data_IF_998029678209
#
_entry.id   IF_998029678209
#
_cell.length_a   1.000
_cell.length_b   1.000
_cell.length_c   1.000
_cell.angle_alpha   90.00
_cell.angle_beta   90.00
_cell.angle_gamma   90.00
#
_symmetry.space_group_name_H-M   'P 1'
#
loop_
_entity.id
_entity.type
_entity.pdbx_description
1 polymer ?
#
# COMPACT_ATOMS: atom_id res chain seq x y z
N UNK A 1 33.77 5.37 -2.51
CA UNK A 1 35.05 4.96 -1.99
C UNK A 1 35.64 3.42 -2.47
N UNK A 2 34.83 2.55 -1.75
CA UNK A 2 35.19 0.97 -1.90
C UNK A 2 35.56 0.50 -2.88
N UNK A 3 34.06 0.67 -4.03
CA UNK A 3 34.25 0.31 -4.76
C UNK A 3 35.04 1.10 -5.70
N UNK A 4 35.55 2.47 -6.09
CA UNK A 4 36.43 2.85 -6.65
C UNK A 4 37.71 2.59 -6.18
N UNK A 5 38.01 2.30 -5.35
CA UNK A 5 39.64 1.84 -5.02
C UNK A 5 39.61 0.12 -5.44
N UNK A 6 39.33 -0.83 -5.14
CA UNK A 6 38.95 -2.39 -5.56
C UNK A 6 38.64 -2.52 -6.68
N UNK A 7 37.31 -1.82 -7.37
CA UNK A 7 36.90 -2.44 -8.72
C UNK A 7 37.47 -1.18 -9.71
N UNK A 8 37.89 0.02 -9.20
CA UNK A 8 38.25 0.97 -10.18
C UNK A 8 36.45 1.90 -10.90
N UNK A 9 35.31 1.40 -10.60
CA UNK A 9 34.08 1.38 -10.56
C UNK A 9 33.31 2.61 -10.07
N UNK A 10 32.89 4.03 -10.03
CA UNK A 10 32.57 5.06 -10.09
C UNK A 10 30.96 5.29 -9.85
N UNK A 11 30.40 4.76 -11.08
CA UNK A 11 29.15 4.72 -11.31
C UNK A 11 28.28 3.46 -10.71
N UNK A 12 27.15 3.70 -10.87
CA UNK A 12 26.07 2.46 -9.96
C UNK A 12 25.95 1.81 -11.10
N UNK A 13 25.57 1.87 -12.57
CA UNK A 13 25.34 0.87 -13.62
C UNK A 13 26.43 0.18 -13.56
N UNK A 14 27.43 0.86 -13.54
CA UNK A 14 28.94 -0.35 -14.06
C UNK A 14 28.73 -1.45 -12.78
N UNK A 15 28.73 -0.97 -11.30
CA UNK A 15 29.27 -1.64 -10.32
C UNK A 15 27.58 -2.43 -10.50
N UNK A 16 26.30 -2.33 -11.10
CA UNK A 16 25.57 -3.50 -10.95
C UNK A 16 26.40 -4.56 -11.98
N UNK A 17 26.38 -3.67 -13.03
CA UNK A 17 27.38 -4.82 -14.42
C UNK A 17 27.95 -5.71 -13.80
N UNK A 18 28.94 -5.44 -12.78
CA UNK A 18 30.10 -6.01 -12.34
C UNK A 18 29.77 -6.95 -11.41
N UNK A 19 28.31 -6.37 -10.63
CA UNK A 19 28.16 -7.22 -9.29
C UNK A 19 27.45 -8.84 -10.01
N UNK A 20 26.71 -8.52 -11.35
CA UNK A 20 26.97 -9.92 -11.38
C UNK A 20 27.75 -11.23 -11.62
N UNK A 21 29.00 -10.82 -12.01
CA UNK A 21 30.71 -11.82 -11.87
C UNK A 21 31.09 -11.76 -11.17
N UNK A 22 31.43 -10.86 -10.02
CA UNK A 22 32.29 -10.75 -9.09
C UNK A 22 31.97 -11.12 -7.70
N UNK A 23 32.35 -12.02 -6.94
CA UNK A 23 31.44 -12.04 -5.25
C UNK A 23 32.04 -11.34 -4.48
N UNK A 24 32.80 -10.50 -4.70
CA UNK A 24 33.73 -9.76 -3.55
C UNK A 24 32.75 -8.11 -3.80
N UNK A 25 31.91 -8.17 -4.89
CA UNK A 25 31.40 -6.97 -5.25
C UNK A 25 30.13 -6.94 -4.39
N UNK A 26 29.83 -7.58 -3.49
CA UNK A 26 28.48 -7.90 -2.68
C UNK A 26 28.82 -7.01 -1.75
N UNK A 27 29.81 -6.85 -0.96
CA UNK A 27 29.71 -5.69 0.14
C UNK A 27 29.13 -4.46 -0.54
N UNK A 28 29.93 -3.49 -1.06
CA UNK A 28 29.37 -2.48 -1.56
C UNK A 28 27.89 -2.62 -2.09
N UNK A 29 27.14 -3.36 -2.69
CA UNK A 29 25.73 -3.69 -3.35
C UNK A 29 24.95 -4.23 -1.57
N UNK A 30 25.53 -4.70 -0.72
CA UNK A 30 24.78 -4.89 0.83
C UNK A 30 24.58 -3.52 1.68
N UNK A 31 25.73 -2.82 1.25
CA UNK A 31 26.08 -1.28 2.03
C UNK A 31 24.71 -0.40 1.40
N UNK A 32 24.69 -0.40 0.00
CA UNK A 32 23.82 0.58 -0.91
C UNK A 32 22.11 -0.15 -0.51
N UNK A 33 22.20 -1.91 -0.65
CA UNK A 33 20.79 -2.30 -0.42
C UNK A 33 20.34 -1.88 1.23
N UNK A 34 20.98 -1.93 2.34
CA UNK A 34 21.19 -1.58 3.16
C UNK A 34 20.71 -0.02 3.69
N UNK A 35 20.94 0.80 2.73
CA UNK A 35 20.74 2.77 2.85
C UNK A 35 19.29 2.54 1.92
N UNK A 36 18.98 1.46 1.56
CA UNK A 36 17.89 1.69 0.36
C UNK A 36 16.74 1.17 1.29
N UNK A 37 16.83 0.58 2.12
CA UNK A 37 16.05 -0.50 3.08
C UNK A 37 15.68 0.63 4.15
N UNK A 38 17.03 1.35 4.72
CA UNK A 38 16.49 2.36 6.06
C UNK A 38 15.99 3.56 4.98
N UNK A 39 15.97 4.25 4.06
CA UNK A 39 15.38 5.49 3.55
C UNK A 39 14.05 4.78 2.98
N UNK A 40 13.57 3.77 3.31
CA UNK A 40 12.33 3.17 2.84
C UNK A 40 11.99 2.76 3.72
N UNK A 41 12.10 3.25 4.84
CA UNK A 41 11.46 2.99 6.22
C UNK A 41 11.17 1.39 6.56
N UNK A 42 11.96 0.39 6.51
CA UNK A 42 11.98 -0.98 6.42
C UNK A 42 12.12 -1.20 7.97
N UNK A 43 11.57 -2.59 8.64
CA UNK A 43 11.91 -2.69 9.69
C UNK A 43 13.21 -3.29 9.85
N UNK A 44 13.79 -2.88 10.77
CA UNK A 44 13.67 -2.07 12.01
C UNK A 44 13.70 -1.05 11.90
N UNK A 45 13.86 0.12 10.90
CA UNK A 45 14.00 1.12 11.08
C UNK A 45 12.82 1.64 10.58
N UNK A 46 11.60 1.64 10.70
CA UNK A 46 10.19 2.28 10.20
C UNK A 46 10.09 3.43 11.27
N UNK A 47 10.46 3.37 12.58
CA UNK A 47 9.80 4.04 13.43
C UNK A 47 10.00 5.67 13.29
N UNK A 48 10.77 6.06 11.89
CA UNK A 48 11.35 7.45 11.70
C UNK A 48 9.71 8.08 10.79
N UNK A 49 9.24 7.15 10.11
CA UNK A 49 8.07 7.21 9.31
C UNK A 49 6.67 7.72 10.28
N UNK A 50 6.41 7.23 11.08
CA UNK A 50 5.84 6.89 12.00
C UNK A 50 5.84 8.27 13.09
N UNK A 51 6.83 8.76 13.15
CA UNK A 51 7.49 9.33 14.19
C UNK A 51 6.85 11.30 13.49
N UNK A 52 7.05 10.81 11.56
CA UNK A 52 6.91 11.96 10.88
C UNK A 52 5.22 12.72 10.58
N UNK A 53 4.37 11.43 11.19
CA UNK A 53 2.94 12.06 11.10
C UNK A 53 2.46 12.99 12.18
N UNK A 54 3.28 13.65 12.74
CA UNK A 54 2.70 15.01 13.66
C UNK A 54 2.79 16.09 12.21
N UNK A 55 3.88 16.00 11.72
CA UNK A 55 3.65 16.97 10.22
C UNK A 55 2.24 17.50 9.89
N UNK A 56 2.27 18.80 9.04
CA UNK A 56 1.08 18.72 8.16
C UNK A 56 0.88 17.63 6.83
N UNK A 57 -0.40 17.55 6.88
CA UNK A 57 -0.73 16.63 5.76
C UNK A 57 -0.44 16.59 4.38
N UNK A 58 -0.19 18.10 3.89
CA UNK A 58 0.28 18.46 2.45
C UNK A 58 2.02 17.68 2.86
N UNK A 59 2.82 18.08 3.77
CA UNK A 59 4.11 17.74 3.77
C UNK A 59 4.13 16.08 3.93
N UNK A 60 2.97 15.15 4.67
CA UNK A 60 3.15 14.31 5.18
C UNK A 60 3.12 13.08 3.71
N UNK A 61 1.92 14.07 2.89
CA UNK A 61 1.88 13.47 1.55
C UNK A 61 2.67 13.33 0.29
N UNK A 62 3.77 14.44 0.45
CA UNK A 62 4.49 14.07 -0.36
C UNK A 62 5.79 13.75 0.12
N UNK A 63 6.13 13.95 1.10
CA UNK A 63 6.98 12.60 1.76
C UNK A 63 7.09 11.24 1.76
N UNK A 64 5.87 10.57 2.17
CA UNK A 64 5.37 9.71 2.37
C UNK A 64 4.77 8.69 0.80
N UNK A 65 4.08 9.34 0.08
CA UNK A 65 3.86 8.75 -1.31
C UNK A 65 4.62 8.70 -2.00
N UNK A 66 5.24 9.91 -2.76
CA UNK A 66 5.78 10.02 -3.94
C UNK A 66 7.14 10.00 -3.79
N UNK A 67 8.08 10.41 -2.87
CA UNK A 67 9.78 11.49 -2.65
C UNK A 67 10.73 10.81 -1.84
N UNK A 68 10.31 10.80 -0.49
CA UNK A 68 11.67 10.74 0.74
C UNK A 68 11.47 9.17 0.59
N UNK A 69 10.60 8.38 0.77
CA UNK A 69 10.71 6.90 1.04
C UNK A 69 10.77 5.88 -0.66
N UNK A 70 10.22 6.62 -1.86
CA UNK A 70 10.12 5.67 -3.02
C UNK A 70 11.98 6.07 -3.46
N UNK A 71 12.65 7.39 -3.18
CA UNK A 71 14.31 6.89 -3.48
C UNK A 71 14.74 6.02 -2.70
N UNK A 72 14.54 5.04 -1.37
CA UNK A 72 14.89 4.28 -1.09
C UNK A 72 14.73 2.82 -2.03
N UNK A 73 13.49 2.61 -2.34
CA UNK A 73 12.77 1.40 -3.15
C UNK A 73 13.17 1.53 -5.06
N UNK A 74 13.74 2.87 -4.70
CA UNK A 74 14.06 3.30 -6.14
C UNK A 74 15.57 2.72 -6.73
N UNK A 75 16.41 3.09 -5.06
CA UNK A 75 17.63 2.21 -5.16
C UNK A 75 17.53 0.60 -5.08
N UNK A 76 17.08 -0.17 -4.11
CA UNK A 76 16.67 -1.14 -4.40
C UNK A 76 16.28 -1.74 -5.91
N UNK A 77 15.07 -1.23 -6.75
CA UNK A 77 15.22 -1.52 -7.80
C UNK A 77 16.33 -1.52 -9.04
N UNK A 78 17.17 -0.29 -9.01
CA UNK A 78 17.92 -0.20 -9.44
C UNK A 78 19.47 -1.11 -9.29
N UNK A 79 19.54 -1.69 -7.74
CA UNK A 79 20.23 -2.81 -7.70
C UNK A 79 19.96 -4.16 -8.32
N UNK A 80 18.70 -4.04 -8.41
CA UNK A 80 17.98 -5.54 -8.47
C UNK A 80 18.71 -6.81 -9.36
N UNK A 81 19.22 -6.27 -10.12
CA UNK A 81 20.03 -7.04 -11.36
C UNK A 81 21.13 -7.73 -10.46
N UNK A 82 22.25 -7.09 -9.79
CA UNK A 82 23.35 -7.42 -8.69
C UNK A 82 22.31 -8.10 -7.23
N UNK A 83 21.40 -7.97 -6.83
CA UNK A 83 20.59 -9.07 -5.68
C UNK A 83 20.29 -10.13 -6.53
N UNK A 84 19.80 -10.18 -7.94
CA UNK A 84 19.37 -11.79 -8.22
C UNK A 84 20.20 -12.72 -7.51
N UNK A 85 19.87 -13.90 -6.69
CA UNK A 85 20.23 -15.22 -6.75
C UNK A 85 21.16 -15.11 -5.42
N UNK A 86 21.67 -14.02 -4.76
CA UNK A 86 22.72 -14.11 -4.04
C UNK A 86 22.12 -13.21 -2.42
N UNK A 87 22.84 -13.92 -1.55
CA UNK A 87 22.69 -13.42 0.26
C UNK A 87 21.93 -11.83 0.19
N UNK A 88 22.57 -10.88 -0.72
CA UNK A 88 22.10 -9.78 -0.74
C UNK A 88 20.69 -9.37 -0.82
N UNK A 89 20.65 -10.29 -1.86
CA UNK A 89 18.87 -9.98 -2.31
C UNK A 89 18.55 -10.70 -1.29
N UNK A 90 18.27 -12.09 -1.04
CA UNK A 90 17.80 -12.64 -0.18
C UNK A 90 17.60 -11.72 1.43
N UNK A 91 18.98 -11.34 2.04
CA UNK A 91 18.46 -10.08 2.54
C UNK A 91 17.48 -9.06 2.49
N UNK A 92 17.39 -8.29 1.00
CA UNK A 92 16.34 -7.45 0.65
C UNK A 92 15.00 -8.30 0.75
N UNK A 93 14.81 -9.41 0.48
CA UNK A 93 13.71 -9.76 0.11
C UNK A 93 13.46 -10.39 1.75
N UNK A 94 13.78 -11.07 2.19
CA UNK A 94 13.03 -11.39 3.75
C UNK A 94 13.18 -10.10 4.47
N UNK A 95 13.64 -9.16 4.78
CA UNK A 95 13.27 -7.84 5.14
C UNK A 95 12.27 -6.78 4.86
N UNK A 96 12.25 -7.83 3.53
CA UNK A 96 10.93 -6.79 2.02
C UNK A 96 9.53 -7.42 2.94
N UNK A 97 9.65 -8.85 2.49
CA UNK A 97 8.57 -9.36 2.79
C UNK A 97 8.02 -9.38 4.19
N UNK A 98 8.67 -9.28 5.38
CA UNK A 98 8.67 -9.60 6.73
C UNK A 98 7.74 -8.20 6.84
N UNK A 99 8.43 -7.17 6.76
CA UNK A 99 7.57 -5.77 6.89
C UNK A 99 6.77 -5.94 6.51
N UNK A 100 6.47 -6.32 5.01
CA UNK A 100 4.75 -6.07 4.74
C UNK A 100 4.06 -6.72 5.06
N UNK A 101 3.77 -7.89 5.99
CA UNK A 101 3.53 -8.90 6.55
C UNK A 101 3.13 -7.80 8.12
N UNK A 102 4.27 -7.77 8.62
CA UNK A 102 4.16 -7.35 9.40
C UNK A 102 3.66 -5.72 10.19
N UNK A 103 3.66 -4.75 8.74
CA UNK A 103 3.23 -3.53 9.13
C UNK A 103 1.78 -3.37 8.44
N UNK A 104 1.12 -4.66 7.62
CA UNK A 104 -0.19 -4.73 7.21
C UNK A 104 -1.10 -5.09 8.30
N UNK A 105 -0.46 -6.21 9.08
CA UNK A 105 -0.55 -6.52 10.28
C UNK A 105 -1.25 -5.21 11.54
N UNK A 106 -0.22 -4.35 11.88
CA UNK A 106 -0.13 -3.50 12.66
C UNK A 106 -1.73 -2.19 12.12
N UNK A 107 -1.42 -2.06 11.08
CA UNK A 107 -2.22 -1.13 10.36
C UNK A 107 -3.82 -1.89 10.74
N UNK A 108 -4.57 -3.19 10.99
CA UNK A 108 -5.26 -2.73 11.32
C UNK A 108 -5.68 -2.31 12.80
N UNK A 109 -4.96 -2.71 13.54
CA UNK A 109 -5.09 -2.00 14.88
C UNK A 109 -5.26 -0.14 15.30
N UNK A 110 -5.13 0.13 14.10
CA UNK A 110 -5.24 1.55 13.80
C UNK A 110 -6.51 2.26 13.78
N UNK A 111 -6.88 3.13 14.63
CA UNK A 111 -8.16 3.94 14.83
C UNK A 111 -8.00 5.52 13.88
N UNK A 112 -6.36 6.01 13.82
CA UNK A 112 -5.90 7.19 13.52
C UNK A 112 -5.91 7.17 12.04
N UNK A 113 -6.67 7.62 10.85
CA UNK A 113 -6.41 7.60 9.82
C UNK A 113 -4.90 7.72 8.97
N UNK A 114 -4.06 9.22 9.75
CA UNK A 114 -3.08 8.61 9.17
C UNK A 114 -2.13 7.85 9.72
N UNK A 115 -1.82 7.20 10.44
CA UNK A 115 -1.46 5.85 11.12
C UNK A 115 -1.79 4.94 10.22
N UNK A 116 -2.89 4.61 10.12
CA UNK A 116 -3.12 3.52 8.35
C UNK A 116 -2.94 3.91 7.57
N UNK A 117 -2.27 4.88 6.96
CA UNK A 117 -1.89 5.08 5.80
C UNK A 117 -0.21 4.95 5.84
N UNK A 118 0.34 5.35 7.12
CA UNK A 118 1.62 5.61 7.39
C UNK A 118 2.40 3.78 7.54
N UNK A 119 1.20 2.87 8.25
CA UNK A 119 1.60 1.80 8.51
C UNK A 119 1.68 0.68 6.83
N UNK A 120 0.22 1.25 6.09
CA UNK A 120 -0.11 0.53 4.68
C UNK A 120 0.79 1.10 3.80
N UNK A 121 1.56 2.21 3.87
CA UNK A 121 2.91 2.86 3.50
C UNK A 121 4.23 2.40 3.54
N UNK A 122 4.60 1.54 4.81
CA UNK A 122 5.51 0.68 5.22
C UNK A 122 5.51 -0.47 4.47
N UNK A 123 4.32 -0.88 4.35
CA UNK A 123 3.96 -2.59 4.49
C UNK A 123 3.85 -2.35 2.30
N UNK A 124 3.46 -1.64 1.95
CA UNK A 124 3.63 -1.73 0.49
C UNK A 124 5.22 -1.54 -0.16
N UNK A 125 5.81 -0.19 0.61
CA UNK A 125 7.70 -0.46 0.44
C UNK A 125 8.11 -1.85 0.42
N UNK A 126 7.96 -2.28 1.79
CA UNK A 126 7.99 -3.99 1.94
C UNK A 126 8.28 -4.58 0.89
N UNK A 127 6.42 -4.98 0.40
CA UNK A 127 6.62 -5.74 -1.05
C UNK A 127 7.13 -5.18 -2.21
N UNK A 128 7.39 -4.02 -2.75
CA UNK A 128 8.20 -3.05 -3.45
C UNK A 128 9.83 -3.65 -3.21
N UNK A 129 10.45 -3.74 -1.88
CA UNK A 129 11.52 -3.86 -1.42
C UNK A 129 11.55 -5.71 -1.94
N UNK A 130 10.49 -6.93 -1.43
CA UNK A 130 10.59 -7.55 -1.30
C UNK A 130 10.90 -8.49 -2.96
N UNK A 131 10.10 -7.42 -4.34
CA UNK A 131 10.28 -7.54 -5.75
C UNK A 131 11.50 -7.53 -6.06
N UNK A 132 12.40 -6.43 -5.37
CA UNK A 132 13.53 -5.88 -5.99
C UNK A 132 14.66 -6.63 -5.58
N UNK A 133 14.29 -7.44 -3.99
CA UNK A 133 15.30 -8.10 -3.60
C UNK A 133 15.24 -9.74 -4.43
N UNK A 134 14.48 -10.20 -4.85
CA UNK A 134 14.34 -11.49 -5.57
C UNK A 134 14.85 -11.31 -7.11
N UNK A 135 15.23 -9.78 -7.54
CA UNK A 135 15.52 -9.59 -8.65
C UNK A 135 15.06 -10.14 -10.04
N UNK A 136 14.12 -10.92 -10.20
CA UNK A 136 13.82 -11.54 -11.28
C UNK A 136 12.57 -10.57 -12.06
N UNK A 137 13.06 -10.66 -13.26
CA UNK A 137 12.09 -10.04 -14.55
C UNK A 137 10.78 -9.36 -13.96
N UNK A 138 9.99 -10.30 -13.61
CA UNK A 138 8.72 -10.14 -13.73
C UNK A 138 8.30 -9.53 -12.04
N UNK A 139 9.03 -9.37 -11.22
CA UNK A 139 9.51 -8.82 -9.74
C UNK A 139 9.56 -7.62 -9.93
N UNK A 140 10.33 -7.19 -10.77
CA UNK A 140 10.53 -5.97 -10.95
C UNK A 140 9.43 -4.81 -11.32
N UNK A 141 8.99 -5.85 -12.36
CA UNK A 141 8.13 -5.28 -12.85
C UNK A 141 7.14 -4.56 -12.13
N UNK A 142 6.75 -5.82 -11.79
CA UNK A 142 5.49 -5.76 -10.48
C UNK A 142 5.73 -4.86 -9.48
N UNK A 143 7.03 -4.51 -8.76
CA UNK A 143 7.75 -3.58 -8.57
C UNK A 143 7.93 -2.23 -8.41
N UNK A 144 8.14 -2.24 -9.83
CA UNK A 144 7.79 -0.51 -10.37
C UNK A 144 6.30 -0.25 -10.76
N UNK A 145 5.43 -1.03 -10.76
CA UNK A 145 3.97 -0.42 -11.02
C UNK A 145 3.72 -0.38 -9.62
N UNK A 146 3.80 -0.96 -8.22
CA UNK A 146 3.45 -0.77 -7.21
C UNK A 146 3.94 0.73 -6.76
N UNK A 147 5.31 0.63 -7.07
CA UNK A 147 5.67 2.12 -6.90
C UNK A 147 5.13 3.17 -7.48
N UNK A 148 4.22 3.13 -9.07
CA UNK A 148 3.84 4.14 -9.57
C UNK A 148 2.22 4.30 -8.84
N UNK A 149 1.30 3.13 -8.64
CA UNK A 149 -0.17 2.99 -8.16
C UNK A 149 0.12 3.25 -6.78
N UNK A 150 1.06 2.87 -6.21
CA UNK A 150 0.89 3.16 -4.35
C UNK A 150 1.18 4.93 -4.11
N UNK A 151 2.25 5.53 -5.40
CA UNK A 151 2.30 7.32 -4.99
C UNK A 151 0.97 7.85 -5.34
N UNK A 152 0.40 7.36 -6.76
CA UNK A 152 -0.61 8.61 -7.05
C UNK A 152 -1.62 8.49 -5.97
N UNK A 153 -1.96 6.77 -5.75
CA UNK A 153 -3.72 6.42 -4.49
C UNK A 153 -3.01 7.26 -3.62
N UNK A 154 -1.55 7.00 -2.66
CA UNK A 154 -1.13 7.13 -1.62
C UNK A 154 -1.49 9.15 -1.42
N UNK A 155 -0.63 9.64 -2.05
CA UNK A 155 -0.56 11.19 -2.44
C UNK A 155 -2.52 11.45 -2.20
N UNK A 156 -2.90 10.92 -3.09
CA UNK A 156 -4.72 11.10 -2.83
C UNK A 156 -5.04 11.16 -1.83
N UNK A 157 -5.08 9.96 -1.09
CA UNK A 157 -5.61 9.55 0.51
C UNK A 157 -4.83 10.32 1.53
N UNK A 158 -3.82 10.56 1.11
CA UNK A 158 -2.87 11.89 2.44
C UNK A 158 -4.17 13.47 2.09
N UNK A 159 -4.01 13.29 1.19
CA UNK A 159 -4.49 14.91 0.99
C UNK A 159 -6.05 14.78 1.48
N UNK A 160 -6.98 13.82 1.14
CA UNK A 160 -8.05 14.07 1.35
C UNK A 160 -8.72 13.67 2.83
N UNK A 161 -7.33 12.85 3.64
CA UNK A 161 -7.55 12.74 4.79
C UNK A 161 -7.75 14.10 5.72
N UNK A 162 -6.51 14.71 5.29
CA UNK A 162 -6.10 16.22 5.78
C UNK A 162 -7.23 16.81 4.95
N UNK A 163 -8.48 17.23 4.37
CA UNK A 163 -9.08 18.23 3.82
C UNK A 163 -10.25 17.33 5.04
N UNK A 164 -10.66 15.93 4.78
CA UNK A 164 -11.95 15.38 5.84
C UNK A 164 -11.12 15.70 7.52
N UNK A 165 -10.03 15.89 7.76
CA UNK A 165 -9.64 15.99 8.86
C UNK A 165 -10.03 17.71 9.18
N UNK A 166 -9.58 18.90 8.56
CA UNK A 166 -9.75 20.01 8.72
C UNK A 166 -11.32 20.25 8.55
N UNK A 167 -12.22 19.44 8.02
CA UNK A 167 -13.59 19.99 7.70
C UNK A 167 -14.46 19.37 9.42
N UNK A 168 -14.10 18.28 9.69
CA UNK A 168 -14.98 17.31 10.50
C UNK A 168 -14.24 17.82 12.46
N UNK A 169 -12.55 17.97 12.16
CA UNK A 169 -12.16 18.22 13.27
C UNK A 169 -11.45 17.00 13.70
N UNK A 170 -11.75 16.21 13.04
CA UNK A 170 -10.83 14.84 13.35
C UNK A 170 -10.62 14.05 12.31
N UNK A 171 -9.43 13.10 12.37
CA UNK A 171 -8.77 12.11 11.80
C UNK A 171 -9.09 10.66 11.79
N UNK A 172 -9.57 10.01 13.09
CA UNK A 172 -10.36 9.04 13.79
C UNK A 172 -11.28 8.21 12.91
N UNK A 173 -11.17 7.33 12.01
CA UNK A 173 -11.56 6.43 11.53
C UNK A 173 -13.12 6.27 11.58
N UNK A 174 -13.91 6.11 12.97
CA UNK A 174 -14.88 6.00 14.07
C UNK A 174 -15.69 7.50 13.35
N UNK A 175 -14.78 8.57 13.92
CA UNK A 175 -15.46 9.99 13.58
C UNK A 175 -15.99 10.57 11.81
N UNK A 176 -15.38 9.37 10.88
CA UNK A 176 -15.42 9.72 9.57
C UNK A 176 -17.02 8.50 9.13
N UNK A 177 -17.89 8.01 10.18
CA UNK A 177 -18.66 7.24 10.08
C UNK A 177 -19.62 7.73 9.40
N UNK A 178 -20.33 7.11 8.03
CA UNK A 178 -21.83 7.98 6.98
C UNK A 178 -20.78 9.52 6.61
N UNK A 179 -19.44 9.47 6.28
CA UNK A 179 -18.89 10.64 5.42
C UNK A 179 -19.61 11.16 4.16
N UNK A 180 -20.49 10.12 3.67
CA UNK A 180 -21.20 10.09 2.14
C UNK A 180 -21.93 11.11 2.53
N UNK A 181 -22.46 11.01 3.73
CA UNK A 181 -23.99 12.39 3.86
C UNK A 181 -22.98 13.18 4.37
N UNK A 182 -22.16 13.39 5.62
CA UNK A 182 -21.39 14.94 5.71
C UNK A 182 -20.36 15.41 4.89
N UNK A 183 -19.66 14.81 3.90
CA UNK A 183 -18.94 15.31 3.14
C UNK A 183 -19.18 14.62 1.98
N UNK A 184 -20.09 14.32 1.22
CA UNK A 184 -19.83 13.62 -0.14
C UNK A 184 -19.02 13.71 -1.29
N UNK A 185 -18.79 14.85 -1.38
CA UNK A 185 -17.45 14.90 -2.32
C UNK A 185 -16.24 14.47 -1.88
N UNK A 186 -15.77 14.58 -1.28
CA UNK A 186 -14.92 14.28 -0.14
C UNK A 186 -14.79 12.79 0.32
N UNK A 187 -15.90 12.28 0.45
CA UNK A 187 -16.09 10.97 0.43
C UNK A 187 -15.43 10.12 -0.51
N UNK A 188 -16.35 10.69 -1.89
CA UNK A 188 -16.51 9.77 -3.31
C UNK A 188 -14.70 9.82 -3.32
N UNK A 189 -13.82 11.20 -3.30
CA UNK A 189 -13.00 11.03 -3.87
C UNK A 189 -12.00 10.27 -2.67
N UNK A 190 -12.29 9.55 -1.68
CA UNK A 190 -11.75 8.75 -0.92
C UNK A 190 -12.04 7.27 -1.12
N UNK A 191 -13.16 7.17 -1.51
CA UNK A 191 -13.31 5.82 -2.22
C UNK A 191 -12.28 5.27 -3.10
N UNK A 192 -12.25 6.49 -3.90
CA UNK A 192 -11.38 6.15 -5.09
C UNK A 192 -9.88 6.21 -5.42
N UNK A 193 -9.60 6.62 -3.69
CA UNK A 193 -7.90 6.52 -3.42
C UNK A 193 -7.98 5.24 -2.57
N UNK A 194 -9.28 4.82 -2.24
CA UNK A 194 -9.06 3.53 -1.34
C UNK A 194 -9.38 2.23 -2.76
N UNK A 195 -10.02 2.29 -3.16
CA UNK A 195 -10.41 2.04 -4.26
C UNK A 195 -8.83 1.58 -5.03
N UNK A 196 -7.88 2.71 -5.56
CA UNK A 196 -7.23 2.10 -6.24
C UNK A 196 -5.92 1.57 -4.56
N UNK A 197 -6.20 1.24 -4.13
CA UNK A 197 -5.19 0.36 -2.94
C UNK A 197 -5.39 -0.57 -2.54
N UNK A 198 -6.21 -1.47 -3.43
CA UNK A 198 -6.54 -2.90 -2.94
C UNK A 198 -8.09 -4.05 -3.76
N UNK A 199 -9.28 -2.73 -4.86
CA UNK A 199 -9.85 -2.85 -5.44
C UNK A 199 -9.58 -3.34 -6.66
N UNK A 200 -10.36 -4.72 -6.89
CA UNK A 200 -9.94 -5.22 -8.39
C UNK A 200 -10.88 -4.28 -9.63
N UNK A 201 -10.29 -3.94 -10.76
CA UNK A 201 -9.16 -4.00 -10.99
C UNK A 201 -8.01 -2.98 -11.14
N UNK A 202 -8.04 -2.18 -9.92
CA UNK A 202 -7.15 -1.22 -10.18
C UNK A 202 -5.44 -2.02 -9.67
N UNK A 203 -4.71 -1.16 -10.82
CA UNK A 203 -3.25 -1.31 -10.71
C UNK A 203 -2.52 -1.83 -9.37
N UNK A 204 -2.86 -1.40 -8.11
CA UNK A 204 -2.13 -2.56 -7.16
C UNK A 204 -2.53 -3.41 -7.23
N UNK A 205 -3.83 -4.45 -7.25
CA UNK A 205 -3.81 -5.30 -7.16
C UNK A 205 -3.18 -6.56 -8.60
N UNK A 206 -3.21 -5.75 -9.58
CA UNK A 206 -2.60 -6.12 -10.80
C UNK A 206 -0.81 -6.26 -10.32
N UNK A 207 -0.40 -5.42 -9.39
CA UNK A 207 1.32 -5.87 -9.42
C UNK A 207 1.00 -6.69 -8.65
N UNK A 208 0.36 -6.89 -7.26
CA UNK A 208 0.09 -7.87 -6.64
C UNK A 208 0.18 -9.47 -6.94
N UNK A 209 -0.95 -9.62 -8.13
CA UNK A 209 -0.54 -10.30 -9.07
C UNK A 209 0.38 -11.22 -9.47
N UNK A 210 1.40 -10.48 -10.31
CA UNK A 210 2.37 -10.22 -11.10
C UNK A 210 3.68 -10.84 -9.70
N UNK A 211 3.46 -9.87 -9.14
CA UNK A 211 4.08 -10.40 -8.01
C UNK A 211 4.20 -11.57 -7.39
N UNK A 212 2.70 -12.35 -6.80
CA UNK A 212 2.63 -13.35 -6.68
C UNK A 212 3.19 -14.76 -7.60
N UNK A 213 3.06 -14.82 -9.14
CA UNK A 213 3.18 -15.09 -9.88
C UNK A 213 5.04 -15.08 -9.84
N UNK A 214 5.67 -14.10 -9.99
CA UNK A 214 7.15 -14.58 -9.40
C UNK A 214 7.56 -14.97 -8.42
N UNK A 215 7.37 -15.13 -7.25
CA UNK A 215 7.49 -15.60 -6.08
C UNK A 215 7.31 -17.23 -6.28
N UNK A 216 6.21 -17.16 -6.84
CA UNK A 216 6.30 -19.01 -6.87
C UNK A 216 6.84 -19.67 -8.33
N UNK A 217 7.46 -18.44 -9.05
CA UNK A 217 8.47 -19.10 -10.36
C UNK A 217 9.52 -19.24 -10.21
N UNK A 218 10.10 -18.18 -8.92
CA UNK A 218 11.82 -18.36 -8.06
C UNK A 218 11.39 -19.24 -7.31
N UNK A 219 10.12 -20.05 -6.70
CA UNK A 219 10.35 -21.26 -5.37
C UNK A 219 10.08 -20.37 -4.03
N UNK A 220 10.14 -18.95 -4.25
CA UNK A 220 10.11 -18.13 -2.85
C UNK A 220 8.99 -18.53 -2.30
N UNK A 221 8.75 -19.71 -2.02
CA UNK A 221 7.11 -20.48 -0.31
C UNK A 221 7.44 -19.12 0.50
N UNK A 222 7.71 -18.50 1.49
CA UNK A 222 7.60 -17.86 2.33
C UNK A 222 7.97 -16.42 2.00
N UNK A 223 7.77 -16.05 0.64
CA UNK A 223 7.51 -14.75 0.00
C UNK A 223 5.96 -14.82 -0.44
N UNK A 224 5.90 -15.80 -0.83
CA UNK A 224 4.28 -16.55 -1.17
C UNK A 224 3.79 -16.48 -0.15
N UNK A 225 3.85 -16.87 0.72
CA UNK A 225 3.04 -16.99 2.61
C UNK A 225 3.06 -15.63 2.89
N UNK A 226 3.85 -14.79 3.31
CA UNK A 226 4.09 -12.91 3.27
C UNK A 226 3.04 -12.46 2.62
N UNK A 227 3.26 -12.80 1.13
CA UNK A 227 2.15 -11.93 0.11
C UNK A 227 0.40 -12.22 0.30
N UNK A 228 0.23 -13.73 0.77
CA UNK A 228 -0.93 -13.69 0.51
C UNK A 228 -1.51 -13.34 1.86
N UNK A 229 -0.93 -13.68 2.99
CA UNK A 229 -1.60 -13.26 4.48
C UNK A 229 -1.48 -11.66 4.31
N UNK A 230 -0.28 -11.26 4.29
CA UNK A 230 -0.25 -9.48 4.02
C UNK A 230 -1.57 -9.26 2.93
N UNK A 231 -1.74 -9.36 2.34
CA UNK A 231 -2.96 -9.22 1.23
C UNK A 231 -4.00 -9.49 2.24
N UNK A 232 -4.54 -10.31 2.53
CA UNK A 232 -5.37 -10.56 3.43
C UNK A 232 -5.57 -9.27 4.63
N UNK A 233 -4.72 -8.99 5.04
CA UNK A 233 -4.74 -7.89 6.22
C UNK A 233 -5.06 -6.62 5.48
N UNK A 234 -4.63 -6.21 4.77
CA UNK A 234 -3.74 -5.43 3.46
C UNK A 234 -5.93 -5.24 3.37
N UNK A 235 -6.26 -5.86 2.48
CA UNK A 235 -7.99 -6.15 2.38
C UNK A 235 -8.84 -5.55 3.54
N UNK A 236 -8.72 -6.38 5.02
CA UNK A 236 -9.32 -6.23 6.03
C UNK A 236 -9.09 -4.46 6.39
N UNK A 237 -8.27 -4.08 6.64
CA UNK A 237 -8.06 -2.37 7.13
C UNK A 237 -8.53 -1.39 6.56
N UNK A 238 -8.37 -2.01 4.70
CA UNK A 238 -8.98 -0.77 3.95
C UNK A 238 -10.41 -0.86 3.65
N UNK A 239 -11.55 -2.38 3.93
CA UNK A 239 -12.84 -2.57 3.78
C UNK A 239 -13.35 -1.80 5.06
N UNK A 240 -12.46 -2.08 6.34
CA UNK A 240 -12.93 -1.70 7.44
C UNK A 240 -12.90 0.16 7.08
N UNK A 241 -12.34 0.92 6.44
CA UNK A 241 -12.16 2.35 6.70
C UNK A 241 -13.37 2.65 5.33
N UNK A 242 -13.21 1.80 4.39
CA UNK A 242 -14.61 1.96 3.32
C UNK A 242 -15.94 1.97 3.95
N UNK A 243 -16.15 0.33 4.73
CA UNK A 243 -17.29 0.23 5.50
C UNK A 243 -17.53 1.67 6.43
N UNK A 244 -17.08 2.22 7.08
CA UNK A 244 -16.99 3.35 7.73
C UNK A 244 -17.53 4.75 7.31
N UNK A 245 -16.54 4.69 5.97
CA UNK A 245 -17.02 5.97 5.21
C UNK A 245 -18.97 5.91 4.50
N UNK A 246 -18.90 4.60 4.14
CA UNK A 246 -20.32 3.84 3.01
C UNK A 246 -21.45 4.38 4.36
N UNK A 247 -20.95 3.37 5.29
CA UNK A 247 -22.03 3.30 6.72
C UNK A 247 -22.94 4.99 7.77
N UNK A 248 -24.29 4.88 6.78
CA UNK A 248 -24.32 5.71 7.38
C UNK A 248 -25.51 5.66 8.96
N UNK A 249 -25.13 6.39 9.87
CA UNK A 249 -25.30 6.16 11.30
C UNK A 249 -26.43 7.50 11.31
N UNK A 250 -27.61 6.88 11.98
CA UNK A 250 -28.82 7.66 12.41
C UNK A 250 -28.40 9.00 12.65
N UNK A 251 -29.34 10.11 12.19
CA UNK A 251 -28.90 11.58 12.65
C UNK A 251 -27.24 12.03 11.82
N UNK A 252 -26.30 11.25 10.90
CA UNK A 252 -25.84 11.98 10.19
C UNK A 252 -26.01 13.30 9.17
N UNK A 253 -25.85 14.62 10.31
CA UNK A 253 -26.02 15.88 9.59
C UNK A 253 -25.16 16.05 8.50
N UNK A 254 -24.97 16.81 7.56
CA UNK A 254 -24.14 17.36 6.28
C UNK A 254 -23.40 18.54 7.26
N UNK A 255 -22.01 18.21 6.84
CA UNK A 255 -20.82 19.41 7.63
C UNK A 255 -20.84 20.08 6.60
N UNK A 256 -20.16 21.69 6.80
CA UNK A 256 -20.08 22.38 6.21
C UNK A 256 -18.64 21.77 5.89
N UNK A 257 -18.52 21.95 4.52
CA UNK A 257 -17.02 21.59 3.58
C UNK A 257 -16.04 22.77 3.80
N UNK A 258 -15.16 22.87 4.18
CA UNK A 258 -14.31 24.57 3.93
C UNK A 258 -12.52 23.96 3.20
N UNK A 259 -12.68 22.60 2.81
CA UNK A 259 -11.94 22.63 1.50
C UNK A 259 -11.47 23.73 0.55
N UNK A 260 -10.55 24.15 0.47
CA UNK A 260 -9.91 25.45 -0.66
C UNK A 260 -10.39 24.94 -2.23
N UNK A 261 -10.19 25.67 -2.97
CA UNK A 261 -10.48 25.43 -4.20
C UNK A 261 -9.20 24.83 -4.93
N UNK A 262 -8.17 25.58 -4.40
CA UNK A 262 -6.82 24.45 -4.46
C UNK A 262 -6.51 23.55 -3.99
N UNK A 263 -7.33 22.72 -2.98
CA UNK A 263 -7.00 21.68 -2.86
C UNK A 263 -8.06 20.85 -3.24
N UNK A 264 -8.91 21.17 -3.73
CA UNK A 264 -9.95 20.27 -5.08
C UNK A 264 -9.25 19.88 -6.33
N UNK A 265 -8.44 21.33 -6.13
CA UNK A 265 -7.73 21.15 -7.72
C UNK A 265 -6.55 19.93 -7.85
N UNK A 266 -5.98 19.84 -6.84
CA UNK A 266 -5.35 18.44 -6.66
C UNK A 266 -5.57 17.38 -5.97
N UNK A 267 -6.98 17.15 -5.24
CA UNK A 267 -7.49 16.06 -5.41
C UNK A 267 -8.23 15.55 -6.72
N UNK A 268 -8.95 16.28 -7.23
CA UNK A 268 -9.49 15.90 -8.85
C UNK A 268 -8.24 15.53 -9.72
N UNK A 269 -7.02 15.94 -9.27
CA UNK A 269 -6.50 16.04 -10.51
C UNK A 269 -5.75 14.07 -9.93
N UNK A 270 -5.28 14.39 -8.92
CA UNK A 270 -5.07 12.99 -8.37
C UNK A 270 -5.97 11.92 -8.85
N UNK A 271 -7.39 11.80 -8.02
CA UNK A 271 -8.61 11.25 -8.57
C UNK A 271 -8.48 10.79 -10.15
N UNK A 272 -8.71 11.79 -11.01
CA UNK A 272 -8.24 11.32 -12.51
C UNK A 272 -7.27 10.57 -12.71
N UNK A 273 -5.50 11.04 -12.39
CA UNK A 273 -4.61 10.33 -12.53
C UNK A 273 -4.76 8.83 -12.14
N UNK A 274 -5.35 8.64 -10.62
CA UNK A 274 -5.29 6.99 -10.71
C UNK A 274 -6.14 6.41 -11.50
N UNK A 275 -7.41 6.77 -11.87
CA UNK A 275 -8.15 5.92 -12.80
C UNK A 275 -7.36 6.21 -14.41
N UNK A 276 -6.93 7.10 -14.60
CA UNK A 276 -6.02 7.03 -16.08
C UNK A 276 -4.73 6.04 -16.01
N UNK A 277 -4.26 5.84 -14.87
CA UNK A 277 -3.26 5.02 -14.42
C UNK A 277 -3.36 3.52 -14.96
N UNK A 278 -4.83 3.08 -14.35
CA UNK A 278 -5.40 1.98 -14.54
C UNK A 278 -5.65 1.44 -15.40
N UNK A 279 -6.16 2.44 -16.09
CA UNK A 279 -6.73 2.31 -18.14
C UNK A 279 -5.59 2.15 -18.61
N UNK A 280 -4.56 3.02 -18.51
CA UNK A 280 -3.37 3.02 -19.30
C UNK A 280 -2.05 2.35 -19.16
N UNK A 281 -2.10 1.33 -18.15
CA UNK A 281 -1.16 0.66 -17.28
C UNK A 281 -0.27 -0.24 -18.03
N UNK A 282 -1.50 -0.65 -19.43
CA UNK A 282 -1.11 -1.73 -20.92
C UNK A 282 0.16 -0.83 -21.67
N UNK A 283 -0.43 0.29 -22.00
CA UNK A 283 0.39 1.31 -22.98
C UNK A 283 1.80 1.75 -21.77
N UNK A 284 1.62 1.83 -20.57
CA UNK A 284 3.06 2.21 -19.54
C UNK A 284 3.68 1.09 -19.34
N UNK A 285 3.55 -0.36 -19.73
CA UNK A 285 4.17 -1.43 -19.28
C UNK A 285 4.71 -1.29 -20.81
N UNK A 286 4.49 -1.68 -21.59
CA UNK A 286 4.72 -1.74 -23.25
C UNK A 286 6.13 -0.68 -23.44
N UNK A 287 5.34 -0.05 -23.41
CA UNK A 287 6.28 1.61 -24.28
C UNK A 287 7.67 2.14 -22.60
N UNK A 288 7.29 2.08 -21.86
CA UNK A 288 8.08 2.99 -20.59
C UNK A 288 8.74 1.57 -19.81
N UNK A 289 8.60 0.51 -19.35
CA UNK A 289 9.04 -0.39 -18.83
C UNK A 289 9.54 -1.42 -18.99
N UNK A 290 9.00 -2.23 -19.93
CA UNK A 290 9.44 -3.41 -20.71
C UNK A 290 10.88 -2.99 -21.65
N UNK A 291 10.71 -1.77 -22.37
CA UNK A 291 12.06 -1.41 -23.15
C UNK A 291 13.22 -1.31 -21.89
N UNK A 292 12.55 -0.15 -20.58
CA UNK A 292 14.12 -0.37 -19.58
C UNK A 292 14.33 -1.63 -18.77
N UNK A 293 13.21 -2.62 -18.73
CA UNK A 293 13.86 -3.48 -18.07
C UNK A 293 14.82 -4.87 -19.21
N UNK A 294 13.98 -4.60 -20.64
CA UNK A 294 15.11 -5.34 -21.21
C UNK A 294 16.78 -5.12 -21.35
N UNK A 295 16.77 -3.97 -21.53
CA UNK A 295 17.77 -2.94 -21.10
C UNK A 295 18.93 -3.33 -20.32
N UNK A 296 18.29 -3.71 -18.81
CA UNK A 296 18.86 -3.73 -17.64
C UNK A 296 19.18 -5.32 -17.14
N UNK A 297 17.98 -6.22 -18.12
CA UNK A 297 18.18 -7.77 -17.81
C UNK A 297 18.51 -8.53 -18.67
N UNK A 298 19.01 -7.61 -20.19
CA UNK A 298 19.42 -8.22 -21.45
C UNK A 298 18.21 -9.79 -21.72
N UNK A 299 17.13 -9.71 -21.26
CA UNK A 299 16.62 -10.89 -21.48
C UNK A 299 15.19 -10.53 -22.69
N UNK A 300 15.15 -11.39 -23.43
CA UNK A 300 14.05 -10.89 -24.39
C UNK A 300 13.32 -11.81 -23.62
N UNK A 301 12.34 -11.30 -23.08
CA UNK A 301 11.02 -12.08 -21.98
C UNK A 301 9.24 -11.76 -23.13
N UNK A 302 8.47 -12.55 -23.10
CA UNK A 302 7.40 -12.49 -23.23
C UNK A 302 6.68 -11.55 -22.50
N UNK A 303 5.91 -10.77 -22.90
CA UNK A 303 4.89 -9.74 -22.19
C UNK A 303 4.66 -10.11 -20.50
N UNK A 304 4.55 -10.00 -19.57
CA UNK A 304 4.57 -9.97 -18.17
C UNK A 304 2.86 -10.35 -18.07
N UNK A 305 2.01 -9.81 -18.62
CA UNK A 305 0.46 -10.09 -18.34
C UNK A 305 -0.07 -10.35 -19.83
N UNK A 306 -1.12 -11.73 -20.22
CA UNK A 306 -1.30 -11.99 -21.50
C UNK A 306 -2.29 -11.33 -22.21
N UNK A 307 -2.44 -10.90 -23.23
CA UNK A 307 -3.82 -10.65 -23.51
C UNK A 307 -5.35 -10.81 -23.19
N UNK A 308 -4.92 -11.99 -22.53
CA UNK A 308 -6.49 -12.44 -22.14
C UNK A 308 -6.92 -11.86 -20.94
N UNK A 309 -5.52 -11.98 -19.79
CA UNK A 309 -5.55 -11.35 -18.70
C UNK A 309 -5.97 -9.79 -18.69
N UNK A 310 -5.75 -9.19 -19.93
CA UNK A 310 -5.56 -7.77 -20.17
C UNK A 310 -7.16 -7.71 -20.24
N UNK A 311 -7.96 -8.42 -21.30
CA UNK A 311 -9.15 -8.56 -21.71
C UNK A 311 -10.12 -8.71 -20.29
N UNK A 312 -10.06 -9.31 -19.23
CA UNK A 312 -10.83 -9.99 -17.76
C UNK A 312 -10.48 -8.79 -17.24
N UNK A 313 -9.22 -7.81 -17.19
CA UNK A 313 -9.50 -6.87 -16.12
C UNK A 313 -9.98 -5.62 -16.76
N UNK A 314 -9.65 -5.23 -17.95
CA UNK A 314 -10.56 -4.26 -18.61
C UNK A 314 -12.11 -5.06 -18.56
N UNK A 315 -13.03 -6.07 -18.51
CA UNK A 315 -14.26 -6.43 -18.13
C UNK A 315 -14.91 -5.93 -16.62
N UNK A 316 -13.78 -6.13 -15.78
CA UNK A 316 -13.56 -6.21 -14.42
C UNK A 316 -14.16 -4.61 -14.28
N UNK A 317 -12.83 -3.39 -15.16
CA UNK A 317 -13.41 -2.41 -14.69
C UNK A 317 -14.68 -1.69 -15.12
N UNK A 318 -14.94 -2.03 -16.31
CA UNK A 318 -16.07 -1.73 -16.84
C UNK A 318 -16.68 -1.94 -15.73
N UNK A 319 -16.96 -3.05 -15.52
CA UNK A 319 -18.45 -3.75 -14.64
C UNK A 319 -17.89 -2.56 -13.03
N UNK A 320 -17.44 -2.34 -12.54
CA UNK A 320 -17.02 -1.90 -11.55
C UNK A 320 -17.71 -0.20 -11.80
N UNK A 321 -17.20 0.30 -12.65
CA UNK A 321 -18.04 1.77 -13.18
C UNK A 321 -18.93 1.94 -13.61
N UNK A 322 -20.00 0.64 -14.42
CA UNK A 322 -20.87 0.56 -14.68
C UNK A 322 -22.08 -0.04 -13.85
N UNK A 323 -21.82 -0.71 -13.54
CA UNK A 323 -22.77 -0.67 -12.18
C UNK A 323 -23.19 -0.29 -11.43
N UNK A 324 -22.37 0.70 -10.79
CA UNK A 324 -23.45 1.79 -10.01
C UNK A 324 -24.14 2.99 -10.93
N UNK A 325 -23.46 3.11 -11.50
CA UNK A 325 -24.14 4.03 -12.55
C UNK A 325 -25.64 3.77 -12.83
N UNK A 326 -25.37 2.28 -13.67
CA UNK A 326 -26.76 1.49 -13.92
C UNK A 326 -27.85 1.82 -12.66
N UNK A 327 -27.39 1.27 -11.41
CA UNK A 327 -28.13 1.01 -10.10
C UNK A 327 -28.80 2.87 -10.16
N UNK A 328 -27.71 3.58 -10.00
CA UNK A 328 -28.43 5.11 -10.11
C UNK A 328 -29.30 5.07 -11.05
N UNK A 329 -29.10 5.26 -12.32
CA UNK A 329 -30.05 5.47 -13.38
C UNK A 329 -31.36 4.75 -13.25
N UNK A 330 -31.46 3.16 -12.67
CA UNK A 330 -32.80 2.55 -12.60
C UNK A 330 -33.51 2.97 -10.87
N UNK A 331 -32.58 3.53 -9.86
CA UNK A 331 -33.15 4.12 -9.02
C UNK A 331 -33.28 5.72 -9.34
N UNK A 332 -33.58 6.18 -10.58
CA UNK A 332 -33.75 7.69 -10.61
C UNK A 332 -34.86 8.23 -10.40
N UNK A 333 -35.30 9.26 -9.75
CA UNK A 333 -36.44 9.68 -9.24
C UNK A 333 -37.00 8.45 -8.38
N UNK A 334 -37.00 8.10 -8.13
CA UNK A 334 -37.54 6.91 -6.59
C UNK A 334 -36.90 7.52 -5.10
N UNK A 335 -38.60 7.43 -4.67
CA UNK A 335 -38.20 8.22 -3.44
C UNK A 335 -37.76 6.61 -2.52
N UNK A 336 -36.28 7.08 -1.30
CA UNK A 336 -36.01 5.98 -1.15
C UNK A 336 -35.99 6.09 0.66
N UNK A 337 -36.42 5.53 1.12
CA UNK A 337 -36.65 5.52 2.99
C UNK A 337 -35.25 5.15 3.30
N UNK A 338 -35.20 6.13 4.32
CA UNK A 338 -33.83 5.39 4.75
C UNK A 338 -34.36 5.51 6.35
N UNK A 339 -33.80 3.75 6.60
CA UNK A 339 -34.08 3.06 7.54
C UNK A 339 -33.44 3.09 8.70
N UNK A 340 -33.38 3.30 9.97
CA UNK A 340 -32.40 2.75 10.77
C UNK A 340 -31.72 1.41 10.56
N UNK A 341 -30.20 1.17 11.11
CA UNK A 341 -29.92 0.33 11.15
C UNK A 341 -30.64 -0.77 12.17
N UNK A 342 -30.38 -1.80 11.89
CA UNK A 342 -31.11 -3.10 12.37
C UNK A 342 -30.06 -3.90 13.58
N UNK A 343 -30.58 -3.30 14.96
CA UNK A 343 -29.96 -3.42 16.10
C UNK A 343 -30.27 -4.93 16.80
N UNK A 344 -30.94 -5.73 16.33
CA UNK A 344 -31.72 -7.34 16.87
C UNK A 344 -32.35 -6.99 18.10
N UNK A 345 -33.42 -5.83 17.96
CA UNK A 345 -34.40 -5.87 18.89
C UNK A 345 -35.09 -4.26 18.72
N UNK A 346 -35.84 -3.33 19.34
CA UNK A 346 -36.58 -2.62 18.74
C UNK A 346 -35.79 -1.34 19.02
N UNK A 347 -35.89 -0.71 18.34
CA UNK A 347 -35.13 0.73 18.05
C UNK A 347 -35.75 2.02 18.92
N UNK A 348 -34.39 2.10 19.91
CA UNK A 348 -35.20 3.35 21.03
C UNK A 348 -34.97 4.63 20.60
N UNK A 349 -34.28 4.98 19.13
CA UNK A 349 -34.26 5.98 18.45
C UNK A 349 -33.24 6.38 18.49
N UNK A 350 -32.19 6.01 18.96
CA UNK A 350 -30.63 6.49 18.86
C UNK A 350 -29.96 5.16 18.26
N UNK A 351 -28.47 5.87 17.37
CA UNK A 351 -27.91 4.24 17.20
C UNK A 351 -26.97 3.30 18.08
N UNK A 352 -27.56 3.67 19.49
CA UNK A 352 -26.34 3.08 20.68
C UNK A 352 -27.56 1.88 21.58
N UNK A 353 -28.29 2.00 21.32
CA UNK A 353 -29.33 1.57 22.85
C UNK A 353 -30.63 1.17 21.61
N UNK A 354 -31.28 -0.38 22.57
CA UNK A 354 -31.87 -1.17 21.54
C UNK A 354 -32.72 -2.28 22.93
N UNK A 355 -34.15 -2.16 22.94
CA UNK A 355 -34.66 -3.00 23.83
C UNK A 355 -34.96 -4.26 23.25
N UNK A 356 -34.39 -4.67 24.14
CA UNK A 356 -34.31 -6.57 23.81
C UNK A 356 -35.77 -6.72 23.82
N UNK A 357 -35.99 -8.64 23.63
CA UNK A 357 -37.10 -9.09 23.90
C UNK A 357 -37.64 -9.00 25.41
N UNK A 358 -37.28 -8.74 26.52
CA UNK A 358 -37.55 -8.26 27.80
C UNK A 358 -38.31 -7.10 28.08
N UNK A 359 -38.25 -5.99 27.11
CA UNK A 359 -38.28 -4.18 27.57
C UNK A 359 -37.02 -3.87 28.04
N UNK A 360 -36.17 -4.48 28.50
CA UNK A 360 -34.75 -4.26 28.96
C UNK A 360 -34.10 -3.22 27.68
N UNK A 361 -33.13 -2.18 27.83
CA UNK A 361 -32.89 -0.85 27.44
C UNK A 361 -31.37 -1.36 27.43
N UNK A 362 -30.63 -1.94 26.23
CA UNK A 362 -29.48 -2.52 26.40
C UNK A 362 -28.54 -2.11 25.33
N UNK A 363 -27.47 -1.28 25.73
CA UNK A 363 -26.44 -1.07 25.04
C UNK A 363 -25.61 -1.91 23.65
N UNK A 364 -25.60 -0.96 22.61
CA UNK A 364 -24.31 -1.72 21.02
C UNK A 364 -23.96 -0.67 20.96
N UNK A 365 -22.98 -1.33 21.38
CA UNK A 365 -21.74 -0.43 20.63
C UNK A 365 -21.22 -0.82 19.12
N UNK A 366 -21.33 0.51 18.20
CA UNK A 366 -21.34 -0.20 17.06
C UNK A 366 -20.25 0.42 16.70
N UNK A 367 -18.99 0.17 16.96
CA UNK A 367 -17.25 0.35 16.39
C UNK A 367 -17.20 -0.75 15.53
N UNK A 368 -16.12 -0.17 14.70
CA UNK A 368 -15.00 -1.41 13.89
C UNK A 368 -14.30 -2.08 15.29
N UNK A 369 -14.02 -3.44 14.48
CA UNK A 369 -12.88 -4.43 15.00
C UNK A 369 -12.07 -3.82 14.95
N UNK A 370 -10.74 -3.82 15.77
CA UNK A 370 -9.60 -2.91 15.44
C UNK A 370 -8.65 -4.32 15.56
N UNK A 371 -8.94 -5.55 16.48
CA UNK A 371 -8.46 -6.75 17.10
C UNK A 371 -7.25 -6.07 17.88
N UNK A 372 -6.93 -5.16 18.19
CA UNK A 372 -5.92 -4.34 19.24
C UNK A 372 -5.36 -5.69 20.43
N UNK A 373 -6.27 -6.76 20.86
CA UNK A 373 -5.47 -7.43 21.69
C UNK A 373 -4.53 -8.55 21.04
N UNK A 374 -4.49 -8.56 19.12
CA UNK A 374 -3.87 -9.38 18.70
C UNK A 374 -3.12 -9.00 17.50
N UNK A 375 -3.03 -7.59 17.44
CA UNK A 375 -2.31 -7.04 15.97
C UNK A 375 -1.81 -5.51 16.64
N UNK A 376 -2.13 -5.29 17.91
CA UNK A 376 -1.96 -3.94 18.63
C UNK A 376 -0.26 -3.72 18.96
N UNK A 377 -0.19 -2.40 18.59
CA UNK A 377 1.23 -1.98 18.59
C UNK A 377 2.50 -2.80 19.61
N UNK A 378 2.00 -2.51 20.67
CA UNK A 378 1.97 -3.21 21.95
C UNK A 378 2.59 -4.40 21.64
N UNK A 379 1.75 -5.45 21.60
CA UNK A 379 2.17 -6.88 20.88
C UNK A 379 3.06 -7.20 19.92
N UNK A 380 2.91 -6.56 18.66
CA UNK A 380 3.42 -6.88 17.22
C UNK A 380 5.11 -5.68 16.98
N UNK A 381 4.45 -4.78 17.39
CA UNK A 381 6.07 -3.87 16.59
C UNK A 381 6.80 -4.34 17.13
N UNK A 382 7.22 -4.00 18.78
CA UNK A 382 8.87 -4.51 18.76
C UNK A 382 8.96 -5.73 18.89
N UNK A 383 8.07 -6.81 18.97
CA UNK A 383 8.61 -8.56 18.35
C UNK A 383 9.03 -8.12 16.63
N UNK A 384 8.21 -7.75 16.33
CA UNK A 384 8.82 -7.68 14.74
C UNK A 384 9.90 -6.28 14.30
N UNK A 385 10.43 -5.63 15.49
CA UNK A 385 11.40 -5.15 14.94
C UNK A 385 13.10 -5.82 15.53
N UNK A 386 12.79 -6.30 16.57
CA UNK A 386 13.76 -7.35 16.98
C UNK A 386 13.73 -8.62 15.89
N UNK A 387 12.76 -9.62 15.71
CA UNK A 387 12.89 -10.57 14.43
C UNK A 387 13.74 -9.71 13.21
N UNK A 388 13.51 -8.85 12.52
CA UNK A 388 13.63 -7.84 11.11
C UNK A 388 15.19 -7.33 11.89
N UNK A 389 15.26 -6.68 12.94
CA UNK A 389 16.92 -6.62 12.93
C UNK A 389 17.69 -7.29 13.44
N UNK A 390 17.35 -9.03 14.19
CA UNK A 390 18.44 -9.78 14.03
C UNK A 390 17.90 -10.79 12.62
N UNK A 391 17.43 -11.36 11.78
CA UNK A 391 17.44 -11.87 10.55
C UNK A 391 18.41 -10.69 9.58
N UNK A 392 18.07 -9.42 9.67
CA UNK A 392 18.92 -8.51 9.16
C UNK A 392 20.58 -8.31 8.92
N UNK A 393 20.85 -8.90 10.87
CA UNK A 393 22.27 -8.80 10.98
C UNK A 393 22.60 -9.77 10.64
N UNK A 394 22.10 -11.27 10.54
CA UNK A 394 22.43 -12.66 10.41
C UNK A 394 22.58 -12.78 8.83
N UNK A 395 22.06 -12.10 8.18
CA UNK A 395 22.24 -11.90 6.32
C UNK A 395 23.02 -11.40 6.07
N UNK A 396 23.27 -10.37 6.56
CA UNK A 396 24.73 -9.32 6.41
C UNK A 396 26.10 -10.18 6.45
N UNK A 397 26.15 -10.88 8.00
CA UNK A 397 27.18 -11.47 8.27
C UNK A 397 27.35 -12.75 7.18
N UNK A 398 26.39 -13.38 7.49
CA UNK A 398 26.50 -14.63 6.54
C UNK A 398 27.24 -14.09 4.59
N UNK A 399 26.59 -12.94 4.60
CA UNK A 399 26.54 -12.47 2.95
C UNK A 399 28.31 -12.09 2.64
N UNK A 400 28.72 -11.09 4.14
CA UNK A 400 29.81 -10.62 4.13
C UNK A 400 30.66 -11.77 4.03
N UNK A 401 30.29 -12.54 5.07
CA UNK A 401 31.49 -14.00 5.37
C UNK A 401 31.46 -14.86 4.28
N UNK A 402 30.36 -14.89 3.11
CA UNK A 402 30.79 -15.74 2.04
C UNK A 402 30.76 -15.22 1.07
N UNK A 403 31.51 -13.70 0.80
CA UNK A 403 31.94 -12.68 -0.04
C UNK A 403 33.50 -12.77 0.18
N UNK A 404 34.35 -13.02 1.24
CA UNK A 404 35.60 -13.06 1.93
C UNK A 404 35.88 -13.75 1.90
#
# INVERSE_FOLDING_TARGET
>A
IYSVNQFGVAYLNELVEIGTQIPTVVIPVILLAFAGLTKSAQMPFSRWLLGAMVAPTPTSALLHSATMVKAGVYLLIRLSPALYGNLAGMMVTTVGGFTFLAASMLAISQSDGKKVLAYSTISNLGLIAACAGVGAYEAVWAGIFLIMFHAVSKSLLFLNTGAVENSLGSRNIEDMHGLVVKLPGLAFVMIIGIAGMFLAPFGMLISKWAALKAFIDTKSILLVIFLIYGSATTLFYWTKWLGSIVAVRHHSEKTKNITKTSEWVALISLSVLTVTLCLTFPWVSRHLIEPFLHDVFHQEVAAVISSGNMYIMAMMLCTILILPLAVRFLTFGKKHKIVMTYMGGANTGDDRTFMDSFGDKKKMYLANWYMDEWFGEKKILKPSLYLSAAGLIILMVLAIGGAV
#
